data_IF_678307003293
#
_entry.id   IF_678307003293
#
_cell.length_a   1.000
_cell.length_b   1.000
_cell.length_c   1.000
_cell.angle_alpha   90.00
_cell.angle_beta   90.00
_cell.angle_gamma   90.00
#
_symmetry.space_group_name_H-M   'P 1'
#
loop_
_entity.id
_entity.type
_entity.pdbx_description
1 polymer ?
#
# COMPACT_ATOMS: atom_id res chain seq x y z
N UNK A 1 -4.31 17.48 -1.51
CA UNK A 1 -3.93 16.57 -0.37
C UNK A 1 -2.72 15.68 0.02
N UNK A 2 -2.55 15.40 1.39
CA UNK A 2 -0.56 14.85 1.83
C UNK A 2 -1.05 13.38 2.44
N UNK A 3 0.16 12.38 2.30
CA UNK A 3 0.15 11.09 2.93
C UNK A 3 0.90 11.64 4.03
N UNK A 4 0.31 11.53 5.57
CA UNK A 4 0.91 11.51 6.64
C UNK A 4 1.73 10.56 6.98
N UNK A 5 0.98 8.74 6.96
CA UNK A 5 2.03 8.01 7.25
C UNK A 5 1.45 6.88 6.25
N UNK A 6 2.51 5.73 5.96
CA UNK A 6 1.71 4.47 5.60
C UNK A 6 2.64 3.42 6.21
N UNK A 7 1.46 3.26 6.74
CA UNK A 7 1.40 1.98 8.09
C UNK A 7 1.06 0.29 7.64
N UNK A 8 1.35 -0.99 8.68
CA UNK A 8 0.98 -2.11 8.10
C UNK A 8 0.71 -2.71 6.75
N UNK A 9 1.91 -2.06 6.05
CA UNK A 9 2.26 -2.78 5.01
C UNK A 9 2.52 -4.44 4.81
N UNK A 10 2.31 -5.14 4.39
CA UNK A 10 2.04 -6.60 4.08
C UNK A 10 1.56 -7.31 2.69
N UNK A 11 2.22 -8.30 2.05
CA UNK A 11 1.73 -8.99 1.42
C UNK A 11 0.18 -9.38 1.65
N UNK A 12 -0.33 -9.35 0.69
CA UNK A 12 -1.94 -9.85 0.79
C UNK A 12 -1.78 -10.84 -0.55
N UNK A 13 -0.98 -11.20 -1.58
CA UNK A 13 -1.04 -12.06 -2.54
C UNK A 13 0.46 -12.58 -3.20
N UNK A 14 0.68 -13.62 -4.22
CA UNK A 14 1.95 -13.43 -4.31
C UNK A 14 2.63 -12.16 -5.23
N UNK A 15 1.82 -11.44 -5.77
CA UNK A 15 2.54 -10.38 -6.30
C UNK A 15 1.89 -8.78 -5.89
N UNK A 16 0.83 -9.03 -4.76
CA UNK A 16 0.61 -7.89 -4.43
C UNK A 16 0.79 -7.32 -2.72
N UNK A 17 1.16 -6.43 -2.56
CA UNK A 17 0.85 -5.75 -1.31
C UNK A 17 -0.20 -4.76 -0.82
N UNK A 18 -0.38 -4.58 0.85
CA UNK A 18 -1.19 -3.61 0.67
C UNK A 18 -0.46 -2.93 1.99
N UNK A 19 -1.10 -1.58 1.84
CA UNK A 19 -0.78 -0.76 3.22
C UNK A 19 -1.67 0.27 3.24
N UNK A 20 -1.67 0.45 4.82
CA UNK A 20 -3.35 1.79 5.19
C UNK A 20 -2.29 3.09 5.29
N UNK A 21 -2.48 3.91 4.16
CA UNK A 21 -2.20 5.06 4.31
C UNK A 21 -3.07 6.30 5.23
N UNK A 22 -2.53 7.51 5.76
CA UNK A 22 -3.44 8.24 6.27
C UNK A 22 -3.12 9.52 5.17
N UNK A 23 -3.91 9.76 4.88
CA UNK A 23 -4.22 11.22 4.17
C UNK A 23 -5.03 12.28 4.59
N UNK A 24 -4.39 13.84 4.34
CA UNK A 24 -4.94 14.65 4.81
C UNK A 24 -5.05 15.71 3.81
N UNK A 25 -6.17 16.34 4.19
CA UNK A 25 -6.06 17.89 3.01
C UNK A 25 -6.85 18.40 4.17
N UNK A 26 -6.37 19.71 4.57
CA UNK A 26 -6.99 20.78 5.39
C UNK A 26 -7.06 20.26 7.04
N UNK A 27 -8.64 20.40 7.31
CA UNK A 27 -8.53 19.56 8.79
C UNK A 27 -8.78 17.97 8.77
N UNK A 28 -9.47 17.71 7.60
CA UNK A 28 -10.04 16.02 6.89
C UNK A 28 -8.85 15.30 6.67
N UNK A 29 -9.12 14.43 7.81
CA UNK A 29 -8.26 13.07 7.70
C UNK A 29 -8.78 11.79 7.26
N UNK A 30 -8.40 10.67 6.54
CA UNK A 30 -9.23 9.48 6.15
C UNK A 30 -7.67 8.52 6.09
N UNK A 31 -8.25 7.51 6.82
CA UNK A 31 -7.30 6.57 5.94
C UNK A 31 -7.94 5.59 5.28
N UNK A 32 -7.15 5.13 4.08
CA UNK A 32 -6.88 4.99 2.99
C UNK A 32 -6.08 3.89 2.90
N UNK A 33 -6.82 2.49 1.94
CA UNK A 33 -6.10 0.89 1.86
C UNK A 33 -5.31 1.08 0.36
N UNK A 34 -3.87 1.48 0.59
CA UNK A 34 -3.39 1.21 -1.08
C UNK A 34 -2.82 -0.17 -1.34
N UNK A 35 -2.85 -0.37 -2.49
CA UNK A 35 -2.70 -1.81 -3.11
C UNK A 35 -1.72 -1.84 -4.06
N UNK A 36 -0.47 -2.14 -3.88
CA UNK A 36 0.78 -2.08 -4.82
C UNK A 36 0.66 -3.62 -5.87
N UNK A 37 0.99 -3.62 -6.62
CA UNK A 37 1.40 -4.31 -8.25
C UNK A 37 3.10 -4.66 -7.82
N UNK A 38 3.49 -6.14 -7.40
CA UNK A 38 4.63 -5.88 -7.65
C UNK A 38 5.19 -7.33 -8.15
N UNK A 39 5.72 -6.70 -8.89
CA UNK A 39 7.06 -7.57 -9.95
C UNK A 39 8.68 -7.41 -9.48
N UNK A 40 8.64 -9.23 -8.60
CA UNK A 40 10.07 -9.15 -8.05
C UNK A 40 9.36 -8.40 -6.74
N UNK A 41 11.15 -7.01 -6.38
CA UNK A 41 10.96 -6.41 -5.73
C UNK A 41 10.25 -4.62 -6.16
N UNK A 42 10.16 -4.64 -7.32
CA UNK A 42 9.75 -3.20 -8.17
C UNK A 42 7.63 -3.08 -8.01
N UNK A 43 7.77 -2.24 -7.71
CA UNK A 43 5.97 -1.48 -7.39
C UNK A 43 5.97 -1.04 -9.25
N UNK A 44 4.87 -2.00 -9.82
CA UNK A 44 4.49 -1.67 -11.16
C UNK A 44 3.18 -0.58 -10.93
N UNK A 45 2.10 -0.49 -10.09
CA UNK A 45 1.20 0.04 -10.14
C UNK A 45 0.75 0.12 -9.08
N UNK A 46 -0.21 1.38 -8.54
CA UNK A 46 -0.82 1.07 -7.16
C UNK A 46 -2.21 1.66 -7.27
N UNK A 47 -3.22 0.83 -6.70
CA UNK A 47 -4.54 1.24 -6.66
C UNK A 47 -5.29 1.56 -4.97
N UNK A 48 -5.95 2.52 -5.54
CA UNK A 48 -6.81 2.85 -4.37
C UNK A 48 -7.58 1.53 -3.70
N UNK A 49 -7.75 1.21 -2.48
CA UNK A 49 -8.18 -0.12 -1.92
C UNK A 49 -9.78 0.45 -1.53
N UNK A 50 -10.04 0.10 -0.53
CA UNK A 50 -10.85 0.17 0.65
C UNK A 50 -10.69 1.67 1.22
N UNK A 51 -11.74 2.46 1.78
CA UNK A 51 -11.17 4.12 1.84
C UNK A 51 -12.38 4.12 2.93
N UNK A 52 -12.34 5.44 3.79
CA UNK A 52 -13.52 6.11 4.32
C UNK A 52 -13.83 7.49 3.75
N UNK A 53 -15.37 7.67 3.66
CA UNK A 53 -16.28 8.39 3.06
C UNK A 53 -15.50 9.96 2.03
N UNK A 54 -15.00 10.35 3.39
CA UNK A 54 -14.07 11.66 3.88
C UNK A 54 -13.59 12.48 2.11
N UNK A 55 -13.51 11.28 1.45
CA UNK A 55 -12.31 11.72 0.15
C UNK A 55 -13.15 10.77 -0.82
N UNK A 56 -13.54 11.00 -1.85
CA UNK A 56 -14.05 10.74 -2.50
C UNK A 56 -13.01 9.82 -3.63
N UNK A 57 -13.48 8.68 -4.23
CA UNK A 57 -12.37 7.49 -5.15
C UNK A 57 -11.46 8.44 -5.96
N UNK A 58 -12.26 9.63 -6.64
CA UNK A 58 -11.71 9.96 -8.15
C UNK A 58 -10.56 11.20 -6.86
N UNK A 59 -10.36 11.14 -6.30
CA UNK A 59 -9.58 12.19 -5.62
C UNK A 59 -8.45 11.36 -5.44
N UNK A 60 -8.48 10.76 -4.55
CA UNK A 60 -7.68 9.00 -4.35
C UNK A 60 -7.07 8.72 -4.95
N UNK A 61 -7.40 8.02 -6.36
CA UNK A 61 -6.90 7.86 -7.70
C UNK A 61 -6.07 8.67 -8.11
N UNK A 62 -6.48 10.25 -8.23
CA UNK A 62 -5.90 11.21 -8.71
C UNK A 62 -4.74 11.41 -7.78
N UNK A 63 -4.68 11.84 -6.44
CA UNK A 63 -3.65 11.78 -5.74
C UNK A 63 -2.41 10.43 -5.89
N UNK A 64 -3.07 9.38 -6.09
CA UNK A 64 -2.18 8.28 -6.03
C UNK A 64 -1.17 8.47 -7.50
N UNK A 65 -2.49 8.98 -8.72
CA UNK A 65 -1.70 9.00 -10.00
C UNK A 65 -0.14 9.95 -10.38
N UNK A 66 -0.28 11.62 -9.44
CA UNK A 66 0.56 12.26 -9.23
C UNK A 66 1.71 11.82 -8.47
N UNK A 67 1.19 11.14 -7.18
CA UNK A 67 2.63 10.99 -6.53
C UNK A 67 3.12 9.30 -6.56
N UNK A 68 2.81 8.52 -8.00
CA UNK A 68 3.04 7.57 -7.90
C UNK A 68 4.75 7.39 -7.82
N UNK A 69 5.30 8.25 -8.31
CA UNK A 69 6.85 8.14 -8.38
C UNK A 69 7.36 8.18 -6.61
N UNK A 70 6.61 9.01 -6.27
CA UNK A 70 7.43 8.84 -4.52
C UNK A 70 6.96 8.10 -3.69
N UNK A 71 5.63 7.81 -3.88
CA UNK A 71 4.94 6.22 -3.26
C UNK A 71 5.79 5.34 -3.68
N UNK A 72 6.08 4.96 -4.93
CA UNK A 72 7.03 3.93 -5.10
C UNK A 72 8.69 3.32 -4.28
N UNK A 73 9.27 4.85 -4.57
CA UNK A 73 10.26 5.09 -3.64
C UNK A 73 10.12 4.30 -2.19
N UNK A 74 8.98 5.08 -1.73
CA UNK A 74 9.17 4.73 -0.32
C UNK A 74 8.74 3.46 0.07
N UNK A 75 7.91 2.75 -0.92
CA UNK A 75 7.52 1.11 -0.43
C UNK A 75 8.76 0.24 -0.62
N UNK A 76 9.58 0.89 -1.86
CA UNK A 76 10.74 0.28 -2.02
C UNK A 76 11.82 -0.49 -1.08
N UNK A 77 11.60 -0.14 -0.09
CA UNK A 77 12.54 -0.71 0.91
C UNK A 77 11.64 -2.21 1.87
N UNK A 78 10.35 -1.50 1.98
CA UNK A 78 9.28 -2.25 2.37
C UNK A 78 9.00 -3.33 1.59
N UNK A 79 9.19 -3.63 0.51
CA UNK A 79 8.66 -4.56 0.00
C UNK A 79 9.36 -6.38 0.44
N UNK A 80 11.25 -5.96 0.07
CA UNK A 80 11.92 -7.51 0.74
C UNK A 80 11.57 -7.99 2.06
N UNK A 81 11.31 -7.14 3.24
CA UNK A 81 10.81 -8.21 4.38
C UNK A 81 9.79 -8.29 4.82
N UNK A 82 8.46 -7.59 3.64
CA UNK A 82 6.99 -8.00 3.47
C UNK A 82 7.05 -9.40 2.55
N UNK A 83 8.02 -9.56 2.14
CA UNK A 83 8.01 -10.74 1.24
C UNK A 83 8.89 -12.33 2.36
N UNK A 84 9.23 -11.59 2.76
CA UNK A 84 10.20 -12.87 3.77
C UNK A 84 9.24 -12.93 5.25
N UNK A 85 8.51 -12.18 5.26
CA UNK A 85 7.67 -12.68 6.48
C UNK A 85 6.33 -13.36 6.12
N UNK A 86 5.78 -13.32 4.75
CA UNK A 86 5.11 -14.13 4.23
C UNK A 86 4.96 -15.23 3.82
N UNK A 87 6.75 -15.18 3.52
CA UNK A 87 7.04 -16.88 2.89
C UNK A 87 6.78 -17.98 4.24
N UNK A 88 7.78 -16.78 5.15
CA UNK A 88 7.57 -17.95 6.76
C UNK A 88 6.34 -17.96 7.61
N UNK A 89 5.05 -17.28 6.85
CA UNK A 89 4.21 -17.65 7.60
C UNK A 89 3.22 -18.65 6.88
N UNK A 90 3.83 -18.41 5.06
CA UNK A 90 3.07 -19.97 4.66
C UNK A 90 3.97 -21.34 5.05
N UNK A 91 5.12 -20.95 5.25
CA UNK A 91 5.74 -22.22 5.97
C UNK A 91 5.32 -22.44 7.02
N UNK A 92 5.50 -22.30 8.03
CA UNK A 92 4.85 -22.49 8.66
C UNK A 92 3.55 -23.10 9.05
N UNK A 93 2.28 -22.25 8.09
CA UNK A 93 0.66 -22.67 8.14
C UNK A 93 0.67 -24.26 7.38
N UNK A 94 1.98 -24.91 6.68
CA UNK A 94 1.99 -25.90 5.81
C UNK A 94 2.91 -26.87 6.23
N UNK A 95 3.89 -26.90 7.48
CA UNK A 95 4.56 -27.44 7.85
C UNK A 95 3.90 -28.57 9.38
N UNK A 96 2.64 -28.30 9.66
CA UNK A 96 1.96 -28.83 10.37
C UNK A 96 1.28 -30.41 9.21
#
# INVERSE_FOLDING_TARGET
MQMLSLDKFRMIDRNKAAGSALLKEGETKAEVELIFYLQSNYCVTIKVGHHDKNFSQEELVQYVHENRVELKKMVLPMIPPAREEARKAWEERYQE
#
